data_IF_055831783339
#
_entry.id   IF_055831783339
#
_cell.length_a   1.000
_cell.length_b   1.000
_cell.length_c   1.000
_cell.angle_alpha   90.00
_cell.angle_beta   90.00
_cell.angle_gamma   90.00
#
_symmetry.space_group_name_H-M   'P 1'
#
loop_
_entity.id
_entity.type
_entity.pdbx_description
1 polymer ?
#
# COMPACT_ATOMS: atom_id res chain seq x y z
N UNK A 1 -1.94 6.31 -15.45
CA UNK A 1 -1.38 4.99 -15.00
C UNK A 1 -2.02 4.99 -13.31
N UNK A 2 -2.64 4.01 -12.85
CA UNK A 2 -3.03 3.31 -11.93
C UNK A 2 -1.61 3.04 -11.03
N UNK A 3 -1.60 3.22 -9.77
CA UNK A 3 -0.46 2.67 -9.04
C UNK A 3 -0.96 2.11 -7.51
N UNK A 4 -0.18 2.04 -6.38
CA UNK A 4 -0.46 1.26 -5.52
C UNK A 4 0.61 1.90 -4.36
N UNK A 5 -0.09 2.27 -3.04
CA UNK A 5 1.00 2.34 -1.96
C UNK A 5 0.36 1.56 -1.01
N UNK A 6 1.78 1.14 -0.45
CA UNK A 6 1.96 0.69 0.65
C UNK A 6 2.21 1.59 2.03
N UNK A 7 1.31 1.72 2.98
CA UNK A 7 1.73 2.90 4.09
C UNK A 7 1.01 2.10 5.47
N UNK A 8 2.48 1.94 6.18
CA UNK A 8 2.55 1.53 7.36
C UNK A 8 2.83 2.52 8.95
N UNK A 9 3.44 3.20 8.42
CA UNK A 9 3.51 4.33 9.24
C UNK A 9 3.62 5.60 8.56
N UNK A 10 2.52 6.97 9.28
CA UNK A 10 2.52 8.36 8.75
C UNK A 10 3.91 8.88 8.66
N UNK A 11 4.90 8.46 9.33
CA UNK A 11 6.53 9.04 9.07
C UNK A 11 6.90 8.64 8.37
N UNK A 12 6.96 7.30 7.74
CA UNK A 12 7.89 6.90 6.68
C UNK A 12 7.26 6.83 5.59
N UNK A 13 8.26 7.05 4.19
CA UNK A 13 7.94 7.33 2.97
C UNK A 13 7.16 5.91 2.80
N UNK A 14 6.20 5.81 1.50
CA UNK A 14 5.13 5.48 1.42
C UNK A 14 5.58 4.08 0.11
N UNK A 15 5.34 2.52 -0.01
CA UNK A 15 6.07 1.79 -0.99
C UNK A 15 5.14 2.09 -2.00
N UNK A 16 5.70 2.58 -3.39
CA UNK A 16 4.80 2.41 -4.78
C UNK A 16 5.08 1.29 -5.39
N UNK A 17 4.11 0.36 -5.92
CA UNK A 17 3.78 -0.47 -6.47
C UNK A 17 2.41 -0.23 -7.68
N UNK A 18 3.33 -1.07 -8.74
CA UNK A 18 2.94 -1.10 -10.35
C UNK A 18 1.36 -1.81 -9.69
N UNK A 19 1.24 -2.76 -9.59
CA UNK A 19 0.26 -3.76 -9.36
C UNK A 19 -0.66 -4.34 -8.01
N UNK A 20 -1.71 -4.19 -8.05
CA UNK A 20 -2.37 -4.70 -6.58
C UNK A 20 -2.15 -5.92 -6.04
N UNK A 21 -1.36 -6.84 -7.19
CA UNK A 21 -1.35 -7.85 -6.41
C UNK A 21 0.14 -8.01 -6.01
N UNK A 22 1.25 -7.21 -6.54
CA UNK A 22 2.54 -6.89 -5.74
C UNK A 22 2.48 -6.04 -4.44
N UNK A 23 1.33 -4.86 -4.41
CA UNK A 23 0.74 -4.08 -2.90
C UNK A 23 0.53 -5.07 -1.97
N UNK A 24 -0.27 -6.31 -2.51
CA UNK A 24 -0.79 -7.16 -1.00
C UNK A 24 0.57 -8.17 -0.74
N UNK A 25 1.29 -8.08 -2.05
CA UNK A 25 2.01 -9.54 -1.77
C UNK A 25 3.56 -9.09 -0.70
N UNK A 26 4.11 -7.69 -1.05
CA UNK A 26 4.49 -7.06 -0.15
C UNK A 26 4.08 -6.42 1.17
N UNK A 27 2.64 -6.24 0.95
CA UNK A 27 2.35 -5.47 2.45
C UNK A 27 1.85 -6.89 2.91
N UNK A 28 1.49 -8.22 2.68
CA UNK A 28 1.78 -8.84 3.75
C UNK A 28 3.00 -9.46 4.23
N UNK A 29 4.01 -9.52 3.97
CA UNK A 29 5.40 -9.40 3.65
C UNK A 29 5.71 -8.27 5.21
N UNK A 30 5.59 -7.26 4.58
CA UNK A 30 5.40 -6.53 6.10
C UNK A 30 4.96 -6.31 6.98
N UNK A 31 3.72 -6.53 7.20
CA UNK A 31 2.49 -6.74 8.13
C UNK A 31 3.65 -8.15 8.86
N UNK A 32 3.78 -9.15 8.63
CA UNK A 32 4.20 -10.09 8.96
C UNK A 32 5.70 -9.81 10.03
N UNK A 33 6.47 -9.24 9.18
CA UNK A 33 7.89 -8.93 9.55
C UNK A 33 7.79 -8.31 10.89
N UNK A 34 7.23 -6.81 10.59
CA UNK A 34 6.86 -5.76 11.64
C UNK A 34 6.18 -6.34 12.96
N UNK A 35 5.13 -6.93 12.43
CA UNK A 35 3.97 -7.43 13.34
C UNK A 35 2.64 -5.90 13.58
N UNK A 36 2.67 -5.28 12.41
CA UNK A 36 2.06 -4.18 12.43
C UNK A 36 0.79 -4.10 11.33
N UNK A 37 -0.40 -3.28 11.44
CA UNK A 37 -1.15 -3.18 10.34
C UNK A 37 -0.82 -2.34 9.17
N UNK A 38 -0.94 -3.07 8.26
CA UNK A 38 -0.34 -1.94 6.31
C UNK A 38 -1.95 -1.81 5.96
N UNK A 39 -1.66 -0.65 5.97
CA UNK A 39 -2.57 -0.05 5.03
C UNK A 39 -2.20 0.13 3.32
N UNK A 40 -3.41 -0.18 2.30
CA UNK A 40 -2.92 -0.56 1.20
C UNK A 40 -4.20 0.40 0.44
N UNK A 41 -3.17 1.82 -0.84
CA UNK A 41 -4.17 2.77 -1.35
C UNK A 41 -3.85 2.66 -2.81
N UNK A 42 -5.05 3.00 -3.03
CA UNK A 42 -4.95 3.17 -5.00
C UNK A 42 -4.56 4.68 -5.33
N UNK A 43 -4.23 4.73 -6.32
CA UNK A 43 -3.54 5.96 -6.60
C UNK A 43 -4.08 5.88 -8.02
N UNK A 44 -5.13 7.16 -8.42
CA UNK A 44 -5.76 7.39 -9.29
C UNK A 44 -5.16 8.60 -10.20
N UNK A 45 -4.55 8.50 -11.53
CA UNK A 45 -4.16 10.03 -11.81
C UNK A 45 -5.31 11.07 -11.72
N UNK A 46 -6.80 10.63 -11.89
CA UNK A 46 -7.43 11.75 -11.54
C UNK A 46 -8.15 12.09 -10.43
N UNK A 47 -8.40 10.89 -10.04
CA UNK A 47 -9.74 10.88 -9.12
C UNK A 47 -8.81 10.69 -7.60
N UNK A 48 -7.62 10.39 -7.57
CA UNK A 48 -7.04 11.09 -6.36
C UNK A 48 -6.80 9.44 -5.69
N UNK A 49 -6.23 9.01 -4.58
CA UNK A 49 -5.73 8.00 -3.67
C UNK A 49 -7.46 7.42 -2.68
N UNK A 50 -7.26 6.36 -2.55
CA UNK A 50 -8.57 5.56 -2.39
C UNK A 50 -7.97 4.69 -1.25
N UNK A 51 -8.14 4.34 -0.17
CA UNK A 51 -7.99 3.07 0.88
C UNK A 51 -9.02 1.90 0.07
N UNK A 52 -7.89 1.35 -0.55
CA UNK A 52 -8.91 -0.12 -0.82
C UNK A 52 -8.54 -1.83 0.13
N UNK A 53 -7.81 -1.13 1.08
CA UNK A 53 -7.83 -2.31 1.69
C UNK A 53 -6.37 -2.42 3.29
N UNK A 54 -6.56 -3.58 4.28
CA UNK A 54 -5.84 -3.38 5.28
C UNK A 54 -5.06 -4.77 5.31
N UNK A 55 -4.07 -4.84 5.82
CA UNK A 55 -3.21 -6.15 6.13
C UNK A 55 -3.10 -6.47 7.44
#
# INVERSE_FOLDING_TARGET
>A
MTTYEIRDDPDDLPIICATLAEAERRGQRRAARLGIEVLIYEMHPTRGERLIGTI
#
